data_IF_359233848227
#
_entry.id   IF_359233848227
#
_cell.length_a   1.000
_cell.length_b   1.000
_cell.length_c   1.000
_cell.angle_alpha   90.00
_cell.angle_beta   90.00
_cell.angle_gamma   90.00
#
_symmetry.space_group_name_H-M   'P 1'
#
loop_
_entity.id
_entity.type
_entity.pdbx_description
1 polymer ?
#
# COMPACT_ATOMS: atom_id res chain seq x y z
N UNK A 1 -13.40 -24.95 4.63
CA UNK A 1 -14.14 -23.91 4.62
C UNK A 1 -13.30 -22.54 5.01
N UNK A 2 -13.16 -22.21 3.99
CA UNK A 2 -12.97 -20.58 4.48
C UNK A 2 -13.78 -19.47 5.02
N UNK A 3 -13.04 -18.79 6.00
CA UNK A 3 -13.94 -18.19 6.98
C UNK A 3 -14.57 -16.49 5.58
N UNK A 4 -15.61 -16.30 5.37
CA UNK A 4 -16.35 -14.87 4.87
C UNK A 4 -15.45 -14.15 5.13
N UNK A 5 -15.44 -13.79 6.59
CA UNK A 5 -14.58 -12.83 7.62
C UNK A 5 -14.33 -13.16 9.07
N UNK A 6 -13.12 -12.60 9.43
CA UNK A 6 -12.41 -12.53 10.31
C UNK A 6 -12.09 -11.14 10.74
N UNK A 7 -13.28 -10.84 12.32
CA UNK A 7 -12.34 -9.91 13.02
C UNK A 7 -11.45 -10.02 14.10
N UNK A 8 -10.30 -9.20 14.20
CA UNK A 8 -9.27 -9.12 15.09
C UNK A 8 -9.47 -7.51 15.94
N UNK A 9 -8.74 -7.88 17.02
CA UNK A 9 -9.75 -6.56 18.04
C UNK A 9 -8.22 -6.45 18.47
N UNK A 10 -7.11 -6.90 18.48
CA UNK A 10 -5.56 -6.46 19.04
C UNK A 10 -4.91 -6.05 17.77
N UNK A 11 -3.35 -5.87 17.90
CA UNK A 11 -2.08 -5.74 17.48
C UNK A 11 -1.81 -6.91 16.72
N UNK A 12 -1.92 -7.08 15.23
CA UNK A 12 -1.24 -7.99 14.28
C UNK A 12 0.06 -7.88 13.92
N UNK A 13 0.89 -8.50 14.20
CA UNK A 13 2.08 -8.88 13.62
C UNK A 13 1.92 -10.32 12.38
N UNK A 14 2.49 -9.77 11.24
CA UNK A 14 2.39 -11.17 10.43
C UNK A 14 3.74 -11.03 9.71
N UNK A 15 4.46 -11.96 9.65
CA UNK A 15 5.77 -12.76 9.57
C UNK A 15 6.03 -13.49 8.49
N UNK A 16 5.49 -12.49 7.02
CA UNK A 16 5.24 -13.36 5.48
C UNK A 16 4.41 -12.42 4.82
N UNK A 17 4.74 -13.02 3.68
CA UNK A 17 4.10 -12.07 3.01
C UNK A 17 2.66 -11.89 3.04
N UNK A 18 2.22 -10.75 2.25
CA UNK A 18 0.77 -10.49 2.33
C UNK A 18 -0.23 -10.45 1.02
N UNK A 19 -1.24 -10.46 0.22
CA UNK A 19 -1.57 -10.91 -0.33
C UNK A 19 -2.62 -10.48 0.09
N UNK A 20 -3.62 -8.78 -0.79
CA UNK A 20 -4.80 -8.40 -0.64
C UNK A 20 -5.58 -8.27 -2.19
N UNK A 21 -6.89 -8.73 -1.80
CA UNK A 21 -7.93 -9.06 -2.58
C UNK A 21 -8.98 -8.19 -2.98
N UNK A 22 -8.65 -6.72 -2.11
CA UNK A 22 -10.09 -6.25 -2.08
C UNK A 22 -9.94 -4.91 -3.43
N UNK A 23 -9.39 -5.29 -4.19
CA UNK A 23 -8.96 -4.21 -5.22
C UNK A 23 -7.53 -2.99 -4.99
N UNK A 24 -7.67 -1.95 -5.52
CA UNK A 24 -6.06 -1.28 -5.59
C UNK A 24 -5.97 -1.12 -4.06
N UNK A 25 -5.04 -0.85 -3.82
CA UNK A 25 -4.07 -0.45 -2.38
C UNK A 25 -4.28 0.92 -2.69
N UNK A 26 -5.46 1.79 -1.50
CA UNK A 26 -4.99 3.28 -1.09
C UNK A 26 -4.67 3.65 0.26
N UNK A 27 -4.22 4.25 0.31
CA UNK A 27 -3.25 5.29 1.67
C UNK A 27 -4.46 7.25 1.30
N UNK A 28 -5.14 7.17 2.59
CA UNK A 28 -5.56 8.27 2.68
C UNK A 28 -5.99 8.96 1.26
N UNK A 29 -7.12 7.67 0.32
CA UNK A 29 -7.82 8.24 -0.39
C UNK A 29 -6.78 8.28 -1.73
N UNK A 30 -5.61 8.13 -1.67
CA UNK A 30 -4.65 8.18 -2.86
C UNK A 30 -4.34 6.57 -3.35
N UNK A 31 -4.34 6.30 -4.15
CA UNK A 31 -4.13 4.87 -5.01
C UNK A 31 -2.65 4.87 -5.14
N UNK A 32 -2.10 4.00 -4.33
CA UNK A 32 -0.46 3.56 -3.95
C UNK A 32 -0.08 3.06 -5.78
N UNK A 33 -0.26 2.96 -6.87
CA UNK A 33 -0.14 2.52 -7.87
C UNK A 33 0.15 4.16 -8.36
N UNK A 34 -0.89 5.15 -8.65
CA UNK A 34 -0.50 5.99 -9.15
C UNK A 34 -0.55 7.23 -8.38
N UNK A 35 0.42 6.84 -7.17
CA UNK A 35 0.78 8.21 -6.35
C UNK A 35 2.04 9.04 -6.99
N UNK A 36 2.40 10.40 -6.43
CA UNK A 36 3.45 10.33 -7.30
C UNK A 36 3.36 12.10 -6.03
N UNK A 37 4.95 12.80 -6.57
CA UNK A 37 5.79 13.29 -5.94
C UNK A 37 5.61 14.74 -6.37
N UNK A 38 5.31 16.18 -5.58
CA UNK A 38 5.38 17.63 -6.56
C UNK A 38 7.11 18.12 -5.96
N UNK A 39 7.21 18.76 -6.51
CA UNK A 39 8.58 19.43 -5.99
C UNK A 39 9.89 18.98 -6.64
N UNK A 40 9.66 17.88 -7.40
CA UNK A 40 10.86 17.62 -8.45
C UNK A 40 10.78 18.13 -9.47
N UNK A 41 12.49 18.31 -10.18
CA UNK A 41 13.00 18.24 -11.36
C UNK A 41 11.87 17.50 -12.60
N UNK A 42 11.29 17.91 -13.39
CA UNK A 42 10.90 17.17 -14.15
C UNK A 42 12.12 16.41 -15.07
N UNK A 43 11.69 15.16 -15.88
CA UNK A 43 12.77 14.41 -16.09
C UNK A 43 12.51 12.93 -16.15
N UNK A 44 12.88 11.91 -16.79
CA UNK A 44 12.83 10.50 -16.81
C UNK A 44 13.60 9.66 -15.59
N UNK A 45 14.50 10.77 -14.65
CA UNK A 45 15.24 10.18 -13.78
C UNK A 45 14.13 9.83 -12.55
N UNK A 46 14.46 8.38 -11.95
CA UNK A 46 13.52 7.71 -11.00
C UNK A 46 14.05 8.25 -9.40
N UNK A 47 13.41 8.92 -8.92
CA UNK A 47 13.32 9.01 -7.41
C UNK A 47 14.54 8.25 -6.41
N UNK A 48 15.55 8.75 -5.52
CA UNK A 48 16.01 7.94 -4.49
C UNK A 48 14.35 7.04 -3.14
N UNK A 49 14.95 6.82 -2.71
CA UNK A 49 14.01 6.21 -1.38
C UNK A 49 13.00 7.37 -0.89
N UNK A 50 12.34 6.77 -0.13
CA UNK A 50 11.76 7.84 0.79
C UNK A 50 12.49 7.85 1.95
N UNK A 51 12.49 9.30 2.55
CA UNK A 51 12.82 10.33 3.19
C UNK A 51 12.26 10.63 4.84
#
# INVERSE_FOLDING_TARGET
>A
MEADTTRINSEVVINGGVTQGGGAMSSNGVVMDKHGHTGVKSGGDTSGGPV
#
